data_IF_409586419975
#
_entry.id   IF_409586419975
#
_cell.length_a   1.000
_cell.length_b   1.000
_cell.length_c   1.000
_cell.angle_alpha   90.00
_cell.angle_beta   90.00
_cell.angle_gamma   90.00
#
_symmetry.space_group_name_H-M   'P 1'
#
loop_
_entity.id
_entity.type
_entity.pdbx_description
1 polymer ?
#
# COMPACT_ATOMS: atom_id res chain seq x y z
N UNK A 1 9.55 -39.49 -15.06
CA UNK A 1 9.73 -39.66 -14.03
C UNK A 1 8.62 -40.53 -13.78
N UNK A 2 8.90 -41.44 -12.31
CA UNK A 2 7.95 -42.49 -11.69
C UNK A 2 7.14 -41.66 -11.24
N UNK A 3 5.57 -41.62 -11.77
CA UNK A 3 4.48 -40.54 -11.16
C UNK A 3 4.22 -40.70 -9.50
N UNK A 4 4.72 -40.36 -8.88
CA UNK A 4 5.09 -40.59 -7.06
C UNK A 4 3.43 -40.12 -6.95
N UNK A 5 2.44 -41.25 -6.66
CA UNK A 5 1.03 -41.04 -6.40
C UNK A 5 1.20 -40.22 -5.09
N UNK A 6 0.85 -38.72 -4.93
CA UNK A 6 0.71 -38.56 -4.10
C UNK A 6 -0.97 -38.06 -2.93
N UNK A 7 -0.41 -39.03 -2.11
CA UNK A 7 -1.78 -39.39 -1.31
C UNK A 7 -2.95 -38.42 -1.10
N UNK A 8 -1.81 -37.35 -1.17
CA UNK A 8 -2.59 -35.49 -0.52
C UNK A 8 -2.77 -34.56 -1.63
N UNK A 9 -3.86 -34.47 -2.16
CA UNK A 9 -3.45 -33.23 -3.64
C UNK A 9 -4.81 -32.34 -3.74
N UNK A 10 -4.69 -31.46 -4.80
CA UNK A 10 -5.64 -30.41 -5.23
C UNK A 10 -5.77 -31.02 -6.04
N UNK A 11 -7.11 -30.99 -6.82
CA UNK A 11 -7.66 -30.88 -8.16
C UNK A 11 -8.46 -29.86 -7.98
N UNK A 12 -8.93 -29.55 -9.41
CA UNK A 12 -9.70 -28.27 -10.04
C UNK A 12 -11.12 -29.12 -10.68
N UNK A 13 -12.17 -29.04 -10.25
CA UNK A 13 -13.01 -29.30 -10.47
C UNK A 13 -13.19 -29.02 -12.10
N UNK A 14 -14.11 -30.17 -12.79
CA UNK A 14 -14.61 -29.55 -14.01
C UNK A 14 -15.32 -28.44 -14.25
N UNK A 15 -16.51 -27.79 -13.33
CA UNK A 15 -16.74 -26.44 -12.98
C UNK A 15 -15.92 -25.10 -12.88
N UNK A 16 -14.57 -25.86 -11.68
CA UNK A 16 -13.66 -24.71 -12.23
C UNK A 16 -13.06 -24.45 -13.17
N UNK A 17 -12.49 -25.43 -14.08
CA UNK A 17 -11.72 -25.85 -15.09
C UNK A 17 -12.48 -24.99 -15.85
N UNK A 18 -13.61 -25.48 -16.14
CA UNK A 18 -14.56 -24.22 -17.44
C UNK A 18 -14.83 -23.09 -17.31
N UNK A 19 -14.61 -22.50 -15.94
CA UNK A 19 -15.03 -21.04 -15.63
C UNK A 19 -13.76 -20.84 -15.59
N UNK A 20 -12.41 -21.00 -15.27
CA UNK A 20 -11.14 -20.47 -15.70
C UNK A 20 -10.89 -20.38 -17.09
N UNK A 21 -11.38 -21.17 -17.67
CA UNK A 21 -11.28 -21.25 -19.35
C UNK A 21 -12.51 -20.44 -19.79
N UNK A 22 -13.52 -19.68 -19.83
CA UNK A 22 -14.28 -19.04 -19.88
C UNK A 22 -13.34 -17.47 -19.61
N UNK A 23 -13.20 -17.38 -18.11
CA UNK A 23 -12.50 -16.02 -17.99
C UNK A 23 -11.16 -15.57 -18.56
N UNK A 24 -10.54 -16.74 -19.10
CA UNK A 24 -9.50 -16.96 -19.97
C UNK A 24 -9.66 -16.09 -21.54
N UNK A 25 -10.70 -16.73 -21.81
CA UNK A 25 -11.73 -16.13 -23.28
C UNK A 25 -12.07 -15.05 -23.43
N UNK A 26 -12.63 -14.69 -21.89
CA UNK A 26 -13.33 -13.34 -22.15
C UNK A 26 -12.46 -12.36 -21.52
N UNK A 27 -11.09 -12.43 -21.05
CA UNK A 27 -9.66 -11.48 -20.85
C UNK A 27 -10.74 -11.23 -19.47
N UNK A 28 -11.14 -11.91 -18.66
CA UNK A 28 -11.51 -11.69 -17.29
C UNK A 28 -10.92 -12.34 -15.92
N UNK A 29 -11.31 -11.73 -14.74
CA UNK A 29 -10.48 -12.87 -13.86
C UNK A 29 -11.90 -13.72 -12.98
N UNK A 30 -11.51 -14.57 -12.53
CA UNK A 30 -12.25 -15.79 -11.93
C UNK A 30 -12.21 -15.08 -10.24
N UNK A 31 -13.04 -14.61 -9.65
CA UNK A 31 -13.01 -14.58 -8.57
C UNK A 31 -13.56 -15.48 -7.44
N UNK A 32 -12.27 -15.64 -6.56
CA UNK A 32 -12.47 -16.88 -5.47
C UNK A 32 -12.47 -16.17 -4.19
N UNK A 33 -13.93 -16.06 -3.31
CA UNK A 33 -14.52 -15.79 -2.43
C UNK A 33 -14.16 -15.76 -1.14
N UNK A 34 -14.37 -17.56 -1.26
CA UNK A 34 -14.73 -18.27 0.38
C UNK A 34 -14.07 -19.80 0.25
N UNK A 35 -13.23 -20.15 1.34
CA UNK A 35 -13.27 -21.33 1.46
C UNK A 35 -14.20 -22.42 2.43
N UNK A 36 -14.24 -23.57 1.92
CA UNK A 36 -14.74 -24.49 2.72
C UNK A 36 -14.13 -25.57 3.27
N UNK A 37 -13.98 -26.21 4.61
CA UNK A 37 -13.46 -27.53 5.51
C UNK A 37 -14.28 -28.53 5.20
N UNK A 38 -14.04 -29.34 5.92
CA UNK A 38 -15.22 -30.77 5.63
C UNK A 38 -14.45 -31.83 6.30
N UNK A 39 -15.57 -32.96 6.55
CA UNK A 39 -14.68 -34.30 7.18
C UNK A 39 -14.56 -35.34 6.48
N UNK A 40 -15.19 -34.84 4.93
CA UNK A 40 -14.79 -36.29 4.24
C UNK A 40 -16.38 -37.28 4.51
N UNK A 41 -16.74 -37.46 5.08
CA UNK A 41 -18.06 -38.26 5.59
C UNK A 41 -17.26 -39.29 6.75
N UNK A 42 -16.50 -38.74 7.32
CA UNK A 42 -15.72 -39.52 8.40
C UNK A 42 -14.89 -40.56 8.31
N UNK A 43 -14.50 -40.10 6.94
CA UNK A 43 -13.13 -41.27 6.40
C UNK A 43 -12.30 -40.69 5.02
N UNK A 44 -10.89 -41.52 4.99
CA UNK A 44 -10.27 -40.78 4.16
C UNK A 44 -10.94 -41.28 2.75
N UNK A 45 -11.11 -40.53 1.71
CA UNK A 45 -11.64 -39.97 0.13
C UNK A 45 -10.55 -39.34 -0.71
N UNK A 46 -10.57 -39.46 -1.62
CA UNK A 46 -10.08 -39.26 -2.85
C UNK A 46 -11.23 -38.40 -3.82
N UNK A 47 -10.63 -36.54 -3.78
CA UNK A 47 -11.23 -36.24 -4.63
C UNK A 47 -11.59 -36.38 -6.04
N UNK A 48 -12.70 -36.19 -6.72
CA UNK A 48 -13.02 -36.38 -7.95
C UNK A 48 -12.98 -35.14 -8.79
N UNK A 49 -12.75 -35.16 -10.14
CA UNK A 49 -12.97 -33.53 -10.58
C UNK A 49 -14.78 -32.99 -10.43
N UNK A 50 -15.47 -34.11 -10.86
CA UNK A 50 -16.73 -34.27 -10.75
C UNK A 50 -17.56 -33.73 -9.72
N UNK A 51 -17.21 -33.30 -8.62
CA UNK A 51 -17.57 -32.54 -7.02
C UNK A 51 -17.89 -31.26 -7.84
N UNK A 52 -18.96 -31.00 -7.21
CA UNK A 52 -19.32 -29.97 -7.50
C UNK A 52 -20.00 -28.98 -5.61
N UNK A 53 -19.47 -30.20 -4.96
CA UNK A 53 -19.66 -29.92 -3.38
C UNK A 53 -18.90 -30.44 -2.28
N UNK A 54 -18.49 -29.95 -1.37
CA UNK A 54 -17.77 -31.11 0.17
C UNK A 54 -18.70 -32.28 0.15
N UNK A 55 -17.77 -33.22 0.48
CA UNK A 55 -18.68 -34.37 0.73
C UNK A 55 -19.85 -34.36 2.13
N UNK A 56 -18.77 -33.47 3.05
CA UNK A 56 -19.45 -33.34 4.35
C UNK A 56 -18.85 -32.06 4.60
N UNK A 57 -19.52 -30.48 4.10
CA UNK A 57 -18.83 -29.39 4.58
C UNK A 57 -19.38 -28.75 6.41
N UNK A 58 -18.58 -28.70 6.81
CA UNK A 58 -18.39 -28.19 8.11
C UNK A 58 -18.25 -27.11 9.00
N UNK A 59 -17.31 -26.30 8.09
CA UNK A 59 -16.84 -24.77 7.86
C UNK A 59 -17.01 -24.32 6.55
N UNK A 60 -17.46 -22.80 6.64
CA UNK A 60 -17.22 -22.15 5.23
C UNK A 60 -16.48 -20.61 6.02
N UNK A 61 -15.67 -20.16 5.31
CA UNK A 61 -15.39 -18.80 5.52
C UNK A 61 -14.36 -17.81 4.51
N UNK A 62 -13.69 -16.86 5.20
CA UNK A 62 -13.22 -16.08 3.77
C UNK A 62 -11.68 -16.66 4.06
N UNK A 63 -10.96 -16.26 2.89
CA UNK A 63 -9.34 -16.42 2.47
C UNK A 63 -8.92 -15.60 2.97
N UNK A 64 -7.94 -16.01 4.06
CA UNK A 64 -6.58 -15.44 4.62
C UNK A 64 -5.79 -14.83 3.72
N UNK A 65 -4.91 -15.51 3.25
CA UNK A 65 -3.76 -14.97 1.88
C UNK A 65 -3.82 -16.06 0.94
N UNK A 66 -3.60 -15.45 -0.39
CA UNK A 66 -3.20 -16.11 -1.11
C UNK A 66 -2.34 -15.51 -2.10
N UNK A 67 -1.03 -15.97 -1.83
CA UNK A 67 -0.03 -16.08 -3.03
C UNK A 67 0.58 -16.41 -3.52
N UNK A 68 1.40 -16.55 -4.75
CA UNK A 68 2.44 -17.46 -5.71
C UNK A 68 3.03 -18.14 -5.23
N UNK A 69 3.29 -19.63 -5.03
CA UNK A 69 4.62 -19.93 -4.68
C UNK A 69 5.98 -19.81 -5.01
N UNK A 70 6.24 -19.16 -4.79
CA UNK A 70 8.05 -18.84 -5.05
C UNK A 70 8.91 -19.97 -6.20
N UNK A 71 8.59 -21.23 -5.26
CA UNK A 71 9.41 -22.11 -6.18
C UNK A 71 8.25 -22.70 -7.42
N UNK A 72 7.43 -22.55 -7.19
CA UNK A 72 6.45 -23.51 -9.01
C UNK A 72 5.84 -22.24 -9.10
N UNK A 73 5.91 -21.45 -10.28
CA UNK A 73 5.69 -20.38 -10.83
C UNK A 73 3.71 -20.76 -10.94
N UNK A 74 3.21 -22.20 -11.02
CA UNK A 74 2.00 -22.00 -11.64
C UNK A 74 1.37 -22.25 -10.59
N UNK A 75 2.10 -22.40 -9.20
CA UNK A 75 1.15 -22.87 -7.79
C UNK A 75 0.78 -21.31 -6.78
N UNK A 76 -0.60 -21.46 -6.54
CA UNK A 76 -1.08 -20.82 -5.57
C UNK A 76 -1.01 -21.40 -4.25
N UNK A 77 -0.65 -20.56 -3.44
CA UNK A 77 -0.45 -20.78 -1.80
C UNK A 77 -2.05 -20.52 -0.93
N UNK A 78 -2.82 -20.86 -0.73
CA UNK A 78 -4.66 -20.18 -0.54
C UNK A 78 -4.38 -20.65 1.08
N UNK A 79 -4.25 -19.86 1.71
CA UNK A 79 -4.42 -19.64 3.13
C UNK A 79 -5.37 -19.56 3.72
N UNK A 80 -6.37 -20.29 4.41
CA UNK A 80 -7.36 -20.07 5.65
C UNK A 80 -7.01 -20.40 7.10
N UNK A 81 -7.79 -19.55 7.85
CA UNK A 81 -7.87 -20.14 9.10
C UNK A 81 -9.12 -20.25 9.58
N UNK A 82 -8.90 -21.40 10.68
CA UNK A 82 -10.18 -21.71 11.16
C UNK A 82 -10.10 -21.47 12.65
N UNK A 83 -11.01 -20.22 12.79
CA UNK A 83 -11.30 -19.80 14.30
C UNK A 83 -11.37 -21.01 15.78
N UNK A 84 -11.16 -20.69 17.00
CA UNK A 84 -11.31 -21.30 17.86
C UNK A 84 -13.19 -21.73 18.39
N UNK A 85 -14.11 -20.76 17.56
CA UNK A 85 -15.33 -20.60 18.13
C UNK A 85 -15.68 -22.07 17.17
N UNK A 86 -14.78 -22.75 16.10
CA UNK A 86 -15.65 -23.68 15.14
C UNK A 86 -15.06 -25.36 15.80
N UNK A 87 -15.48 -26.05 15.59
CA UNK A 87 -14.64 -27.45 15.70
C UNK A 87 -15.17 -28.37 16.23
N UNK A 88 -14.19 -29.62 16.43
CA UNK A 88 -15.08 -30.65 17.07
C UNK A 88 -15.44 -31.49 15.72
N UNK A 89 -14.43 -31.54 15.00
CA UNK A 89 -14.40 -32.09 13.66
C UNK A 89 -13.04 -32.79 13.17
N UNK A 90 -12.60 -33.56 12.54
CA UNK A 90 -11.59 -33.89 11.65
C UNK A 90 -11.54 -33.61 10.30
N UNK A 91 -10.84 -32.42 9.82
CA UNK A 91 -10.70 -32.24 8.60
C UNK A 91 -9.77 -32.82 7.80
N UNK A 92 -10.51 -33.49 6.68
CA UNK A 92 -10.59 -34.53 5.30
C UNK A 92 -10.53 -33.59 4.03
N UNK A 93 -11.30 -32.68 4.17
CA UNK A 93 -11.48 -31.73 2.88
C UNK A 93 -11.10 -30.68 2.85
N UNK A 94 -10.71 -29.97 1.87
CA UNK A 94 -10.89 -28.69 1.88
C UNK A 94 -11.21 -27.84 0.14
N UNK A 95 -12.42 -27.02 0.05
CA UNK A 95 -12.68 -26.45 -1.18
C UNK A 95 -12.65 -25.29 -1.27
N UNK A 96 -12.24 -24.25 -2.61
CA UNK A 96 -12.73 -22.72 -3.13
C UNK A 96 -13.27 -22.53 -4.04
N UNK A 97 -14.30 -21.42 -3.68
CA UNK A 97 -15.34 -21.55 -3.91
C UNK A 97 -15.27 -19.73 -4.93
N UNK A 98 -16.07 -20.22 -5.82
CA UNK A 98 -16.19 -18.63 -6.54
C UNK A 98 -17.33 -17.36 -5.80
N UNK A 99 -17.25 -16.15 -6.64
CA UNK A 99 -18.63 -15.47 -5.80
C UNK A 99 -20.03 -15.80 -6.09
N UNK A 100 -20.03 -16.92 -7.24
CA UNK A 100 -21.85 -17.26 -7.43
C UNK A 100 -21.22 -18.71 -6.69
N UNK A 101 -20.81 -19.10 -5.64
CA UNK A 101 -20.99 -20.18 -5.10
C UNK A 101 -20.28 -21.58 -5.40
N UNK A 102 -19.67 -21.52 -6.37
CA UNK A 102 -19.53 -22.73 -7.09
C UNK A 102 -18.04 -23.58 -7.01
N UNK A 103 -18.04 -24.50 -6.43
CA UNK A 103 -16.99 -25.07 -6.07
C UNK A 103 -16.10 -25.37 -7.67
N UNK A 104 -14.94 -24.61 -7.46
CA UNK A 104 -13.49 -24.56 -8.10
C UNK A 104 -12.63 -25.47 -7.97
N UNK A 105 -12.07 -25.44 -6.99
CA UNK A 105 -10.83 -26.64 -6.76
C UNK A 105 -11.24 -27.30 -5.24
N UNK A 106 -10.78 -28.53 -5.10
CA UNK A 106 -11.29 -29.40 -3.97
C UNK A 106 -9.70 -30.09 -3.80
N UNK A 107 -9.41 -29.91 -2.71
CA UNK A 107 -7.88 -31.33 -2.01
C UNK A 107 -8.59 -31.68 -0.80
N UNK A 108 -7.88 -33.12 -0.36
CA UNK A 108 -7.73 -34.25 0.71
C UNK A 108 -6.64 -33.47 1.60
N UNK A 109 -6.80 -33.65 2.83
CA UNK A 109 -6.23 -33.58 4.05
C UNK A 109 -5.67 -34.78 4.40
N UNK A 110 -4.71 -34.29 5.23
CA UNK A 110 -4.60 -35.74 6.14
C UNK A 110 -5.40 -35.26 7.48
N UNK A 111 -5.52 -36.15 8.67
CA UNK A 111 -6.20 -36.63 9.41
C UNK A 111 -6.14 -35.51 10.40
N UNK A 112 -6.78 -34.18 10.52
CA UNK A 112 -6.12 -32.61 11.08
C UNK A 112 -7.47 -32.88 11.82
N UNK A 113 -7.10 -33.03 13.38
CA UNK A 113 -8.01 -32.70 14.60
C UNK A 113 -8.13 -31.12 14.77
N UNK A 114 -9.57 -30.50 14.54
CA UNK A 114 -9.78 -29.23 14.62
C UNK A 114 -11.02 -29.44 15.98
N UNK A 115 -10.20 -28.68 17.36
CA UNK A 115 -11.00 -28.35 18.32
C UNK A 115 -11.75 -27.51 18.81
N UNK A 116 -12.64 -27.40 19.34
CA UNK A 116 -13.66 -25.79 19.79
C UNK A 116 -13.26 -25.44 20.93
N UNK A 117 -13.01 -24.01 21.60
CA UNK A 117 -12.73 -23.88 22.52
C UNK A 117 -13.58 -24.06 23.53
N UNK A 118 -14.99 -24.24 23.36
CA UNK A 118 -16.30 -25.14 24.30
C UNK A 118 -15.38 -26.80 24.44
N UNK A 119 -14.24 -27.35 24.17
CA UNK A 119 -13.54 -28.14 25.00
C UNK A 119 -12.32 -27.70 26.40
N UNK A 120 -12.26 -26.47 26.38
CA UNK A 120 -11.09 -25.59 26.97
C UNK A 120 -9.98 -25.73 26.21
N UNK A 121 -9.89 -25.55 25.29
CA UNK A 121 -8.51 -25.59 24.60
C UNK A 121 -8.66 -24.54 23.65
N UNK A 122 -8.41 -23.43 23.31
CA UNK A 122 -8.19 -22.49 21.99
C UNK A 122 -7.53 -23.51 20.68
N UNK A 123 -8.30 -24.08 20.06
CA UNK A 123 -7.44 -24.92 19.08
C UNK A 123 -7.84 -24.11 17.32
N UNK A 124 -7.68 -22.89 17.20
CA UNK A 124 -7.49 -22.06 15.93
C UNK A 124 -6.63 -23.29 14.83
N UNK A 125 -6.93 -23.52 13.68
CA UNK A 125 -6.54 -24.15 12.96
C UNK A 125 -5.82 -23.58 11.77
N UNK A 126 -4.67 -23.83 11.06
CA UNK A 126 -4.23 -22.50 10.16
C UNK A 126 -4.23 -23.72 9.13
N UNK A 127 -4.36 -23.78 7.65
CA UNK A 127 -4.38 -24.66 6.30
C UNK A 127 -3.73 -24.16 5.25
N UNK A 128 -3.15 -24.63 4.51
CA UNK A 128 -2.76 -23.97 3.15
C UNK A 128 -3.00 -25.18 2.26
N UNK A 129 -3.63 -24.61 1.14
CA UNK A 129 -4.16 -25.24 -0.24
C UNK A 129 -2.95 -25.37 -1.41
N UNK A 130 -2.90 -25.86 -1.83
CA UNK A 130 -1.69 -25.39 -2.97
C UNK A 130 -2.64 -25.96 -4.32
N UNK A 131 -2.86 -25.03 -4.86
CA UNK A 131 -3.60 -25.03 -6.52
C UNK A 131 -3.08 -24.80 -7.30
N UNK A 132 -2.89 -25.51 -8.44
CA UNK A 132 -1.79 -25.56 -9.69
C UNK A 132 -2.58 -25.32 -11.19
N UNK A 133 -2.76 -23.82 -11.31
CA UNK A 133 -3.17 -23.68 -12.86
C UNK A 133 -2.57 -23.31 -14.00
N UNK A 134 -2.75 -23.32 -15.50
CA UNK A 134 -2.03 -23.07 -16.15
C UNK A 134 -1.51 -21.36 -16.08
N UNK A 135 -2.33 -20.61 -15.38
CA UNK A 135 -2.32 -19.46 -15.47
C UNK A 135 -2.44 -18.67 -14.43
N UNK A 136 -2.24 -18.45 -13.26
CA UNK A 136 -2.56 -18.14 -12.19
C UNK A 136 -2.68 -16.34 -12.12
N UNK A 137 -2.67 -15.79 -13.25
CA UNK A 137 -2.86 -14.25 -13.23
C UNK A 137 -4.92 -14.10 -13.58
N UNK A 138 -5.37 -15.15 -14.21
CA UNK A 138 -6.60 -15.33 -14.42
C UNK A 138 -7.64 -15.73 -13.00
N UNK A 139 -6.67 -15.83 -11.47
CA UNK A 139 -7.74 -16.00 -10.81
C UNK A 139 -7.35 -14.54 -9.88
N UNK A 140 -8.42 -14.53 -8.97
CA UNK A 140 -8.78 -12.95 -7.77
C UNK A 140 -9.49 -13.54 -6.82
N UNK A 141 -8.57 -12.91 -5.71
CA UNK A 141 -8.90 -13.28 -4.48
C UNK A 141 -9.50 -12.37 -3.48
N UNK A 142 -10.90 -12.67 -2.78
CA UNK A 142 -11.09 -12.08 -2.39
C UNK A 142 -10.40 -12.03 -0.74
N UNK A 143 -9.36 -11.33 -0.07
CA UNK A 143 -8.25 -11.89 0.89
C UNK A 143 -9.34 -10.55 2.19
N UNK A 144 -9.62 -11.59 3.21
CA UNK A 144 -9.95 -11.12 4.62
C UNK A 144 -8.85 -11.49 5.24
N UNK A 145 -7.84 -10.22 5.55
CA UNK A 145 -6.61 -11.03 6.35
C UNK A 145 -6.67 -10.52 7.92
N UNK A 146 -7.90 -10.15 8.30
CA UNK A 146 -8.15 -10.51 9.94
C UNK A 146 -8.18 -11.70 11.04
N UNK A 147 -7.66 -12.64 10.24
CA UNK A 147 -7.53 -14.00 10.92
C UNK A 147 -6.30 -14.86 10.88
N UNK A 148 -5.40 -13.57 10.27
CA UNK A 148 -3.73 -14.26 9.54
C UNK A 148 -3.08 -14.36 10.93
N UNK A 149 -2.50 -15.15 11.50
CA UNK A 149 -1.29 -15.11 12.66
C UNK A 149 -0.01 -14.71 11.76
N UNK A 150 0.58 -13.97 12.14
CA UNK A 150 1.80 -13.32 12.17
C UNK A 150 2.83 -13.81 13.24
N UNK A 151 3.80 -14.56 13.11
CA UNK A 151 5.18 -14.50 14.45
C UNK A 151 5.21 -13.65 14.82
N UNK A 152 5.21 -13.22 15.57
CA UNK A 152 5.79 -12.08 16.92
C UNK A 152 7.13 -11.19 16.20
N UNK A 153 7.88 -12.28 15.65
CA UNK A 153 9.05 -11.94 15.27
C UNK A 153 9.09 -11.41 13.83
N UNK A 154 8.27 -11.94 13.10
CA UNK A 154 8.26 -11.59 11.37
C UNK A 154 7.72 -10.23 11.68
N UNK A 155 6.67 -9.67 12.82
CA UNK A 155 5.52 -8.25 12.79
C UNK A 155 7.04 -7.44 13.55
N UNK A 156 7.97 -7.84 14.35
CA UNK A 156 8.67 -6.69 14.96
C UNK A 156 9.88 -6.45 13.57
N UNK A 157 10.20 -7.67 12.99
CA UNK A 157 11.17 -7.39 11.47
C UNK A 157 10.42 -6.57 10.20
N UNK A 158 9.35 -6.83 10.58
CA UNK A 158 8.44 -5.80 9.42
C UNK A 158 7.93 -4.17 9.96
N UNK A 159 8.05 -4.14 11.24
CA UNK A 159 8.05 -2.38 11.34
C UNK A 159 9.42 -2.51 11.49
N UNK A 160 10.40 -2.91 11.86
CA UNK A 160 12.45 -2.74 11.90
C UNK A 160 12.29 -2.13 10.42
N UNK A 161 11.77 -2.80 9.15
CA UNK A 161 12.26 -2.33 7.99
C UNK A 161 11.27 -1.47 7.56
N UNK A 162 9.92 -0.92 7.73
CA UNK A 162 9.41 0.06 7.24
C UNK A 162 9.65 1.28 8.15
N UNK A 163 10.51 0.55 9.57
CA UNK A 163 10.91 2.29 9.92
C UNK A 163 12.12 3.05 9.45
N UNK A 164 13.25 1.96 9.06
CA UNK A 164 14.12 2.12 8.29
C UNK A 164 14.25 2.84 6.39
N UNK A 165 12.55 2.27 5.96
CA UNK A 165 13.01 2.35 4.21
C UNK A 165 12.37 3.84 4.31
N UNK A 166 13.84 4.56 3.10
CA UNK A 166 13.72 5.92 3.01
C UNK A 166 12.41 6.11 1.95
N UNK A 167 11.55 4.76 1.48
CA UNK A 167 10.40 4.99 0.88
C UNK A 167 8.69 5.14 1.54
N UNK A 168 9.20 4.76 2.97
CA UNK A 168 8.10 4.64 3.59
C UNK A 168 7.47 5.80 3.78
N UNK A 169 6.07 6.41 3.69
CA UNK A 169 5.33 7.83 3.24
C UNK A 169 6.06 8.98 3.05
N UNK A 170 6.60 8.63 1.65
CA UNK A 170 7.23 9.05 0.44
C UNK A 170 6.32 10.46 -0.37
N UNK A 171 4.79 10.20 -0.01
CA UNK A 171 4.08 11.27 0.37
C UNK A 171 3.82 12.45 1.34
N UNK A 172 4.19 11.95 2.25
CA UNK A 172 4.08 13.13 3.37
C UNK A 172 5.47 13.85 3.16
N UNK A 173 6.55 13.36 3.43
CA UNK A 173 8.12 13.74 2.83
C UNK A 173 7.33 14.69 1.47
N UNK A 174 7.11 14.70 0.51
CA UNK A 174 7.03 15.73 -0.64
C UNK A 174 6.28 16.55 0.03
N UNK A 175 5.11 16.64 0.57
CA UNK A 175 4.27 17.31 1.39
C UNK A 175 5.29 18.34 1.85
N UNK A 176 6.10 17.84 2.98
CA UNK A 176 6.71 18.51 3.85
C UNK A 176 7.52 19.50 2.59
N UNK A 177 8.01 19.10 1.69
CA UNK A 177 9.31 19.52 1.02
C UNK A 177 8.37 20.72 0.14
N UNK A 178 7.25 20.46 0.14
CA UNK A 178 6.16 21.52 -1.05
C UNK A 178 6.36 22.58 0.01
N UNK A 179 5.61 22.24 1.41
CA UNK A 179 5.45 23.52 2.26
C UNK A 179 6.41 23.93 2.47
N UNK A 180 7.70 23.54 2.79
CA UNK A 180 9.35 24.30 2.95
C UNK A 180 9.17 25.34 1.87
N UNK A 181 8.97 24.49 0.95
CA UNK A 181 9.12 25.64 -0.66
C UNK A 181 8.16 26.32 -1.30
N UNK A 182 7.17 26.63 -0.73
CA UNK A 182 5.98 27.38 -0.53
C UNK A 182 5.85 28.89 0.51
N UNK A 183 6.13 28.48 1.59
CA UNK A 183 7.06 29.20 2.44
C UNK A 183 8.09 30.19 2.24
N UNK A 184 9.30 29.25 1.70
CA UNK A 184 10.46 30.24 1.08
C UNK A 184 10.54 31.07 -0.03
N UNK A 185 9.27 30.83 -1.10
CA UNK A 185 9.11 31.94 -1.98
C UNK A 185 7.89 32.93 -1.93
N UNK A 186 7.43 32.53 -0.75
CA UNK A 186 6.28 33.44 -0.12
C UNK A 186 6.72 34.96 -0.22
N UNK A 187 6.36 35.95 -1.14
CA UNK A 187 7.14 37.46 -0.53
C UNK A 187 6.65 38.16 0.91
N UNK A 188 5.50 37.17 1.63
CA UNK A 188 5.45 38.08 2.57
C UNK A 188 6.51 37.15 3.68
N UNK A 189 6.90 36.40 3.74
CA UNK A 189 7.69 35.49 4.58
C UNK A 189 8.64 36.42 5.12
N UNK A 190 8.65 36.46 6.61
CA UNK A 190 9.84 37.00 7.43
C UNK A 190 9.82 38.89 7.22
N UNK A 191 8.53 39.30 7.33
CA UNK A 191 8.94 40.24 7.17
C UNK A 191 9.51 41.58 7.92
N UNK A 192 10.32 41.39 9.06
CA UNK A 192 11.20 41.83 9.81
C UNK A 192 12.44 41.73 9.53
N UNK A 193 13.29 40.58 8.55
CA UNK A 193 14.23 40.29 7.54
C UNK A 193 14.11 41.03 6.27
N UNK A 194 13.09 41.20 5.85
CA UNK A 194 12.88 41.65 4.87
C UNK A 194 13.19 43.19 4.92
N UNK A 195 12.53 43.96 5.82
CA UNK A 195 12.42 45.75 6.58
C UNK A 195 14.12 46.10 6.72
N UNK A 196 14.83 44.76 7.74
CA UNK A 196 16.19 45.10 7.38
C UNK A 196 17.05 44.66 6.91
N UNK A 197 17.05 44.10 5.34
CA UNK A 197 17.76 43.57 4.40
C UNK A 197 17.64 45.36 3.58
N UNK A 198 16.06 45.74 2.98
CA UNK A 198 15.78 47.36 2.69
C UNK A 198 16.80 47.94 3.44
N UNK A 199 16.78 48.01 4.98
CA UNK A 199 16.98 49.59 5.88
C UNK A 199 18.73 48.86 5.83
N UNK A 200 19.62 48.04 5.22
CA UNK A 200 21.06 47.77 4.67
C UNK A 200 21.22 48.48 3.25
N UNK A 201 20.30 48.05 2.68
CA UNK A 201 20.60 48.41 0.83
C UNK A 201 20.00 50.10 1.33
N UNK A 202 19.66 50.66 1.68
CA UNK A 202 19.56 51.64 1.91
C UNK A 202 20.58 52.43 2.17
N UNK A 203 21.24 51.90 3.45
CA UNK A 203 22.35 52.74 3.83
C UNK A 203 23.77 52.07 3.03
N UNK A 204 23.74 51.19 2.29
CA UNK A 204 24.84 50.83 1.21
C UNK A 204 24.86 51.96 0.07
N UNK A 205 23.21 52.19 -0.40
CA UNK A 205 23.45 53.48 -1.15
C UNK A 205 23.82 54.65 -0.72
N UNK A 206 23.57 54.96 0.61
CA UNK A 206 23.95 56.36 1.15
C UNK A 206 25.65 56.11 1.23
N UNK A 207 26.25 54.72 1.03
CA UNK A 207 27.60 55.17 1.12
C UNK A 207 28.18 54.66 -0.15
N UNK A 208 27.64 54.56 -0.96
CA UNK A 208 28.03 54.66 -2.46
C UNK A 208 27.73 55.64 -3.56
N UNK A 209 27.03 56.64 -3.01
CA UNK A 209 26.82 57.96 -3.22
C UNK A 209 28.03 58.59 -2.56
N UNK A 210 28.10 58.75 -1.46
CA UNK A 210 29.32 59.29 -0.68
C UNK A 210 30.52 59.33 -1.32
N UNK A 211 31.20 58.11 -1.38
CA UNK A 211 32.07 57.40 -1.34
C UNK A 211 32.53 56.87 -3.05
N UNK A 212 31.47 56.89 -4.20
CA UNK A 212 31.63 56.90 -5.48
C UNK A 212 31.24 58.12 -6.28
N UNK A 213 30.81 59.25 -5.84
CA UNK A 213 30.64 60.54 -6.18
C UNK A 213 31.62 61.41 -6.25
N UNK A 214 31.69 62.21 -6.83
CA UNK A 214 32.82 62.75 -6.36
C UNK A 214 31.71 64.59 -6.29
N UNK A 215 31.08 64.47 -5.12
CA UNK A 215 29.88 65.15 -4.06
C UNK A 215 30.91 65.74 -3.19
N UNK A 216 31.57 67.17 -3.44
CA UNK A 216 32.14 67.68 -2.36
C UNK A 216 31.20 68.97 -1.54
N UNK A 217 30.07 68.59 -1.30
CA UNK A 217 29.23 69.11 -0.22
C UNK A 217 28.36 68.34 0.67
N UNK A 218 28.08 68.73 1.77
CA UNK A 218 27.60 67.56 2.94
C UNK A 218 26.14 67.01 2.06
N UNK A 219 25.89 65.73 1.76
CA UNK A 219 24.94 65.30 1.92
C UNK A 219 23.74 65.36 2.68
N UNK A 220 22.42 65.91 2.30
CA UNK A 220 21.56 65.69 3.67
C UNK A 220 20.26 65.11 2.61
N UNK A 221 19.63 64.34 3.17
CA UNK A 221 17.97 63.92 3.00
C UNK A 221 16.79 64.78 3.51
N UNK A 222 15.94 64.99 2.62
CA UNK A 222 14.57 65.76 3.12
C UNK A 222 13.39 64.71 2.81
N UNK A 223 12.59 64.38 3.84
CA UNK A 223 11.15 64.04 3.74
C UNK A 223 10.10 64.97 3.77
N UNK A 224 8.95 64.55 2.91
CA UNK A 224 8.41 66.03 2.74
C UNK A 224 7.25 64.88 2.95
N UNK A 225 5.87 65.53 3.66
CA UNK A 225 4.61 64.72 3.98
C UNK A 225 4.22 64.34 2.81
N UNK A 226 4.18 65.57 1.75
CA UNK A 226 3.45 65.41 0.40
C UNK A 226 4.15 66.16 -0.63
N UNK A 227 4.12 65.58 -2.01
CA UNK A 227 4.66 66.09 -3.13
C UNK A 227 3.77 67.45 -3.63
N UNK A 228 2.51 67.59 -3.23
CA UNK A 228 1.93 68.76 -4.06
C UNK A 228 2.69 70.01 -3.79
N UNK A 229 3.00 70.86 -4.89
CA UNK A 229 4.03 71.83 -5.09
C UNK A 229 4.92 72.06 -4.85
N UNK A 230 5.90 70.67 -4.97
CA UNK A 230 7.22 70.84 -4.90
C UNK A 230 7.49 70.53 -6.93
N UNK A 231 8.80 72.04 -6.60
CA UNK A 231 9.47 72.16 -7.83
C UNK A 231 10.95 72.00 -7.64
N UNK A 232 11.02 70.41 -8.52
CA UNK A 232 12.51 70.61 -8.52
C UNK A 232 13.57 70.95 -9.88
N UNK A 233 14.16 71.96 -10.02
CA UNK A 233 14.82 72.47 -11.30
C UNK A 233 16.57 72.07 -11.79
N UNK A 234 16.63 71.74 -12.41
CA UNK A 234 18.46 70.79 -12.77
C UNK A 234 18.21 69.91 -13.67
N UNK A 235 19.33 69.74 -14.17
CA UNK A 235 19.68 68.34 -15.38
C UNK A 235 19.24 67.22 -14.79
N UNK A 236 18.34 66.05 -15.61
CA UNK A 236 18.16 64.93 -15.12
C UNK A 236 19.49 64.03 -15.45
N UNK A 237 19.77 63.45 -14.44
CA UNK A 237 20.88 62.58 -15.68
C UNK A 237 20.35 60.83 -15.45
N UNK A 238 20.26 60.81 -16.59
CA UNK A 238 19.90 59.33 -16.88
C UNK A 238 20.79 57.59 -16.59
N UNK A 239 21.62 57.91 -16.50
CA UNK A 239 22.85 57.25 -16.03
C UNK A 239 22.42 56.69 -14.44
N UNK A 240 22.45 57.84 -13.74
CA UNK A 240 22.59 57.88 -12.26
C UNK A 240 21.21 58.21 -11.46
N UNK A 241 20.06 58.00 -12.41
CA UNK A 241 19.22 58.22 -11.90
C UNK A 241 18.42 59.77 -11.12
N UNK A 242 19.03 60.20 -11.25
CA UNK A 242 18.88 61.72 -10.03
C UNK A 242 19.18 63.36 -11.13
N UNK A 243 18.75 64.42 -10.51
CA UNK A 243 18.50 65.68 -10.82
C UNK A 243 20.22 65.90 -10.23
N UNK A 244 20.68 66.82 -11.20
CA UNK A 244 22.19 67.43 -11.45
C UNK A 244 22.10 69.15 -11.26
N UNK A 245 23.09 69.82 -10.37
CA UNK A 245 22.40 71.09 -10.06
C UNK A 245 24.03 71.89 -10.35
#
# INVERSE_FOLDING_TARGET
MPDIEKRYGTKITAVGAARITACVLAGTKLKITQAAAGDGGGGYYVPTVDQTELVAELWRGPIVSAVQNPAVPNMLDVKIVIDDSVGNFVCREMGLFSEDGELIAICNTPDTEKVAISTGVDGRLTMVMHIVVADASVLEFTIIPALDVVSREDLERAISEHNTDPAAHEDIRQAITDAVETHDNAADVHPELQNTVGGIDARLAVLELKYGTNITGNSFTVTFAALTGLVVTGVWNETYQRVEF
#
